data_IF_847177316718
#
_entry.id   IF_847177316718
#
_cell.length_a   1.000
_cell.length_b   1.000
_cell.length_c   1.000
_cell.angle_alpha   90.00
_cell.angle_beta   90.00
_cell.angle_gamma   90.00
#
_symmetry.space_group_name_H-M   'P 1'
#
loop_
_entity.id
_entity.type
_entity.pdbx_description
1 polymer ?
#
# COMPACT_ATOMS: atom_id res chain seq x y z
N UNK A 1 -40.70 -21.14 47.52
CA UNK A 1 -39.86 -21.91 46.29
C UNK A 1 -40.28 -21.60 45.35
N UNK A 2 -41.10 -20.63 44.47
CA UNK A 2 -41.60 -19.87 43.34
C UNK A 2 -40.77 -18.82 42.98
N UNK A 3 -40.22 -18.61 44.34
CA UNK A 3 -39.31 -17.07 44.16
C UNK A 3 -37.59 -17.64 43.64
N UNK A 4 -37.15 -18.71 44.14
CA UNK A 4 -35.82 -18.96 44.26
C UNK A 4 -36.03 -19.65 42.75
N UNK A 5 -37.02 -20.24 42.01
CA UNK A 5 -36.85 -20.80 40.50
C UNK A 5 -36.89 -19.30 39.82
N UNK A 6 -38.20 -18.73 39.97
CA UNK A 6 -37.85 -17.38 38.87
C UNK A 6 -36.79 -16.63 39.18
N UNK A 7 -35.44 -16.17 40.42
CA UNK A 7 -34.41 -16.04 40.27
C UNK A 7 -33.20 -16.89 40.06
N UNK A 8 -33.36 -17.92 39.24
CA UNK A 8 -32.23 -19.28 38.72
C UNK A 8 -32.80 -18.85 37.35
N UNK A 9 -33.87 -18.40 36.36
CA UNK A 9 -34.02 -18.42 35.45
C UNK A 9 -33.69 -16.99 34.99
N UNK A 10 -33.88 -16.09 35.58
CA UNK A 10 -33.52 -14.53 35.24
C UNK A 10 -31.96 -14.82 35.36
N UNK A 11 -31.24 -15.56 36.09
CA UNK A 11 -29.70 -15.61 36.48
C UNK A 11 -29.52 -16.11 34.82
N UNK A 12 -29.72 -17.26 34.37
CA UNK A 12 -29.30 -17.62 33.01
C UNK A 12 -29.73 -17.29 32.28
N UNK A 13 -31.20 -16.55 32.03
CA UNK A 13 -31.31 -15.49 30.98
C UNK A 13 -30.28 -14.39 30.94
N UNK A 14 -29.48 -13.79 31.73
CA UNK A 14 -28.92 -12.74 31.85
C UNK A 14 -27.13 -13.47 31.51
N UNK A 15 -27.12 -14.38 31.64
CA UNK A 15 -25.63 -15.00 31.30
C UNK A 15 -25.87 -15.23 30.10
N UNK A 16 -26.48 -15.78 29.34
CA UNK A 16 -27.18 -16.40 27.96
C UNK A 16 -27.41 -14.49 27.37
N UNK A 17 -27.13 -14.05 28.00
CA UNK A 17 -27.38 -12.64 27.04
C UNK A 17 -25.80 -12.27 27.14
N UNK A 18 -25.49 -11.99 28.26
CA UNK A 18 -24.11 -11.33 28.90
C UNK A 18 -22.91 -12.07 27.97
N UNK A 19 -22.85 -13.15 28.02
CA UNK A 19 -21.36 -14.03 28.19
C UNK A 19 -21.39 -13.67 26.41
N UNK A 20 -22.20 -14.06 25.40
CA UNK A 20 -21.69 -13.70 23.89
C UNK A 20 -21.13 -12.71 23.58
N UNK A 21 -22.36 -11.47 24.25
CA UNK A 21 -21.99 -10.16 24.70
C UNK A 21 -19.78 -9.69 24.58
N UNK A 22 -19.38 -10.34 26.14
CA UNK A 22 -18.45 -10.07 26.46
C UNK A 22 -17.49 -10.90 25.66
N UNK A 23 -17.50 -11.94 25.19
CA UNK A 23 -16.85 -13.23 24.20
C UNK A 23 -16.55 -12.35 22.88
N UNK A 24 -17.81 -11.75 22.24
CA UNK A 24 -17.48 -10.85 20.81
C UNK A 24 -16.76 -9.34 21.23
N UNK A 25 -17.08 -8.53 21.96
CA UNK A 25 -16.39 -7.78 22.59
C UNK A 25 -14.82 -7.69 23.08
N UNK A 26 -14.52 -9.11 23.50
CA UNK A 26 -12.91 -9.44 23.89
C UNK A 26 -12.27 -9.76 22.62
N UNK A 27 -12.92 -10.10 21.81
CA UNK A 27 -12.80 -10.64 20.34
C UNK A 27 -12.10 -9.76 19.70
N UNK A 28 -13.28 -8.61 19.17
CA UNK A 28 -12.88 -7.38 18.75
C UNK A 28 -11.78 -6.68 19.06
N UNK A 29 -11.82 -6.27 20.47
CA UNK A 29 -10.02 -6.09 20.97
C UNK A 29 -9.07 -6.28 21.04
N UNK A 30 -8.92 -7.69 21.16
CA UNK A 30 -8.07 -8.37 20.16
C UNK A 30 -7.54 -8.37 18.89
N UNK A 31 -8.62 -8.48 18.00
CA UNK A 31 -8.25 -8.17 16.38
C UNK A 31 -7.96 -6.61 16.26
N UNK A 32 -8.48 -5.64 17.11
CA UNK A 32 -8.57 -3.91 16.68
C UNK A 32 -6.69 -4.11 17.37
N UNK A 33 -6.13 -4.59 18.54
CA UNK A 33 -4.89 -4.99 18.72
C UNK A 33 -4.01 -5.10 18.22
N UNK A 34 -4.37 -6.30 17.34
CA UNK A 34 -3.16 -6.99 16.70
C UNK A 34 -3.19 -5.94 15.28
N UNK A 35 -4.07 -5.37 14.86
CA UNK A 35 -4.23 -4.52 14.05
C UNK A 35 -2.96 -3.17 14.14
N UNK A 36 -3.49 -2.68 15.15
CA UNK A 36 -2.88 -1.75 15.74
C UNK A 36 -0.87 -1.79 15.95
N UNK A 37 -0.27 -2.99 16.58
CA UNK A 37 0.77 -3.78 16.36
C UNK A 37 1.29 -3.90 14.67
N UNK A 38 0.71 -4.56 14.00
CA UNK A 38 0.88 -4.70 12.65
C UNK A 38 1.80 -3.24 12.58
N UNK A 39 0.57 -1.98 12.13
CA UNK A 39 0.98 -0.93 12.08
C UNK A 39 2.31 -0.24 12.85
N UNK A 40 2.62 -0.48 13.99
CA UNK A 40 3.17 -0.26 14.56
C UNK A 40 4.81 -0.48 14.12
N UNK A 41 5.09 -1.76 13.72
CA UNK A 41 5.82 -2.64 13.29
C UNK A 41 6.51 -2.30 12.35
N UNK A 42 5.12 -1.77 11.17
CA UNK A 42 5.21 -1.65 9.96
C UNK A 42 5.73 -0.62 9.41
N UNK A 43 6.89 -0.43 8.62
CA UNK A 43 8.22 1.04 8.14
C UNK A 43 8.51 0.80 7.03
N UNK A 44 7.88 1.65 5.89
CA UNK A 44 8.48 2.23 4.58
C UNK A 44 9.29 3.36 4.33
N UNK A 45 10.14 3.50 3.47
CA UNK A 45 10.85 4.33 3.47
C UNK A 45 10.93 4.17 1.83
N UNK A 46 10.38 5.41 0.69
CA UNK A 46 10.93 5.53 -0.55
C UNK A 46 12.87 5.91 -0.37
N UNK A 47 13.54 4.80 -1.09
CA UNK A 47 14.97 5.34 -0.76
C UNK A 47 15.54 5.93 -2.50
N UNK A 48 14.65 5.37 -3.76
CA UNK A 48 15.29 6.16 -4.42
C UNK A 48 14.11 6.31 -5.98
N UNK A 49 13.91 7.29 -6.43
CA UNK A 49 12.52 7.21 -7.37
C UNK A 49 13.67 8.04 -8.48
N UNK A 50 13.54 7.36 -10.18
CA UNK A 50 13.68 8.07 -11.02
C UNK A 50 12.78 7.69 -12.64
N UNK A 51 12.55 8.67 -13.00
CA UNK A 51 11.92 8.27 -14.43
C UNK A 51 13.41 8.16 -15.79
N UNK A 52 12.27 8.20 -16.63
CA UNK A 52 12.93 7.68 -18.01
C UNK A 52 13.36 9.00 -18.84
N UNK A 53 14.59 10.04 -18.12
CA UNK A 53 15.00 10.92 -18.77
C UNK A 53 16.21 11.16 -19.15
N UNK A 54 16.76 11.65 -20.44
CA UNK A 54 17.79 11.65 -20.74
C UNK A 54 18.68 13.32 -20.00
N UNK A 55 20.17 13.54 -20.31
CA UNK A 55 20.61 14.49 -19.47
C UNK A 55 20.29 15.73 -20.45
N UNK A 56 19.57 15.55 -21.12
CA UNK A 56 18.71 16.97 -21.84
C UNK A 56 16.88 16.81 -21.42
N UNK A 57 17.20 16.31 -20.51
CA UNK A 57 15.70 16.35 -19.93
C UNK A 57 14.44 15.64 -20.98
N UNK A 58 14.69 14.76 -21.92
CA UNK A 58 14.11 14.16 -23.17
C UNK A 58 13.58 12.75 -22.96
N UNK A 59 12.62 12.17 -22.62
CA UNK A 59 12.15 11.42 -22.69
C UNK A 59 13.04 10.05 -23.30
N UNK A 60 13.67 9.07 -22.79
CA UNK A 60 14.23 8.21 -23.76
C UNK A 60 13.83 6.48 -22.88
N UNK A 61 12.67 5.80 -24.01
CA UNK A 61 12.70 4.79 -24.04
C UNK A 61 13.92 3.44 -23.88
N UNK A 62 14.06 3.13 -22.07
CA UNK A 62 15.14 2.38 -21.86
C UNK A 62 15.13 1.16 -22.31
N UNK A 63 13.95 0.26 -22.44
CA UNK A 63 13.72 -0.90 -22.08
C UNK A 63 12.76 -1.48 -23.36
N UNK A 64 12.75 -0.18 -25.05
CA UNK A 64 11.77 -0.83 -25.72
C UNK A 64 10.75 -0.59 -25.93
N UNK A 65 9.97 -0.40 -24.28
CA UNK A 65 8.73 -1.17 -24.42
C UNK A 65 7.69 0.26 -24.86
N UNK A 66 7.78 1.01 -25.65
CA UNK A 66 7.28 2.38 -26.04
C UNK A 66 6.19 3.12 -24.75
N UNK A 67 6.54 2.64 -23.64
CA UNK A 67 6.00 3.45 -22.44
C UNK A 67 7.20 4.06 -21.56
N UNK A 68 6.65 5.31 -20.87
CA UNK A 68 7.16 6.16 -20.06
C UNK A 68 7.49 5.06 -18.65
N UNK A 69 8.39 4.76 -18.23
CA UNK A 69 8.52 4.04 -16.94
C UNK A 69 9.45 5.00 -15.65
N UNK A 70 8.82 4.84 -14.76
CA UNK A 70 8.80 5.27 -13.58
C UNK A 70 9.21 4.41 -12.32
N UNK A 71 10.42 4.75 -11.91
CA UNK A 71 10.97 3.50 -11.15
C UNK A 71 10.92 4.05 -9.47
N UNK A 72 10.52 3.44 -8.80
CA UNK A 72 10.44 4.01 -7.26
C UNK A 72 11.33 2.36 -6.38
N UNK A 73 12.27 2.73 -5.71
CA UNK A 73 12.06 1.61 -4.54
C UNK A 73 12.36 1.89 -3.26
N UNK A 74 11.20 1.30 -2.56
CA UNK A 74 10.99 1.17 -1.57
C UNK A 74 11.45 0.11 -0.60
N UNK A 75 11.92 0.50 0.43
CA UNK A 75 12.52 0.20 1.66
C UNK A 75 12.04 -0.55 2.49
N UNK A 76 11.62 -1.96 3.23
CA UNK A 76 11.21 -1.72 4.00
C UNK A 76 12.38 -1.66 5.14
N UNK A 77 12.09 -0.55 6.16
CA UNK A 77 12.50 -0.50 7.63
C UNK A 77 11.89 -0.76 8.67
N UNK A 78 10.87 -1.22 8.70
CA UNK A 78 10.13 -1.96 9.98
C UNK A 78 10.45 -3.10 10.65
N UNK A 79 9.64 -3.75 11.62
CA UNK A 79 10.31 -4.86 12.04
C UNK A 79 9.46 -6.56 11.22
N UNK A 80 8.72 -5.85 10.81
CA UNK A 80 7.88 -7.62 9.85
C UNK A 80 8.10 -6.98 8.58
N UNK A 81 7.73 -8.68 7.91
CA UNK A 81 6.71 -8.49 6.51
C UNK A 81 5.83 -7.65 5.79
N UNK A 82 5.63 -7.43 5.08
CA UNK A 82 4.56 -6.69 4.54
C UNK A 82 4.50 -7.69 3.42
N UNK A 83 2.81 -8.61 3.49
CA UNK A 83 2.45 -9.10 2.85
C UNK A 83 1.67 -8.44 1.82
N UNK A 84 0.75 -9.24 0.51
CA UNK A 84 0.04 -8.85 -0.72
C UNK A 84 0.98 -7.42 -1.01
N UNK A 85 1.91 -7.22 -1.47
CA UNK A 85 2.39 -6.03 -2.06
C UNK A 85 1.89 -5.78 -3.32
N UNK A 86 1.31 -7.04 -4.07
CA UNK A 86 -0.15 -6.46 -5.53
C UNK A 86 -1.11 -5.67 -4.59
N UNK A 87 -1.41 -5.68 -3.53
CA UNK A 87 -2.29 -4.53 -3.23
C UNK A 87 -2.00 -3.36 -2.21
N UNK A 88 -0.73 -2.85 -2.85
CA UNK A 88 -0.20 -1.36 -2.45
C UNK A 88 -1.00 -0.54 -3.12
N UNK A 89 -1.26 0.57 -2.49
CA UNK A 89 -1.77 1.98 -3.08
C UNK A 89 -0.46 2.14 -3.64
N UNK A 90 -0.31 2.71 -4.68
CA UNK A 90 0.36 3.77 -5.23
C UNK A 90 -0.41 5.46 -5.41
N UNK A 91 -0.13 6.69 -5.25
CA UNK A 91 0.06 7.46 -5.86
C UNK A 91 0.81 7.88 -6.26
N UNK A 92 0.68 9.15 -7.36
CA UNK A 92 1.34 9.86 -8.23
C UNK A 92 1.11 10.28 -8.88
N UNK A 93 1.97 11.80 -9.36
CA UNK A 93 1.94 12.73 -10.48
C UNK A 93 2.71 14.19 -9.59
N UNK A 94 2.07 14.99 -10.81
CA UNK A 94 2.81 16.37 -10.31
C UNK A 94 1.82 17.09 -9.12
N UNK A 95 2.59 17.96 -8.11
CA UNK A 95 1.94 18.57 -6.96
C UNK A 95 1.02 19.19 -7.51
N UNK A 96 -0.75 18.85 -7.30
CA UNK A 96 -1.68 19.46 -7.58
C UNK A 96 -2.94 18.59 -8.59
N UNK A 97 -1.91 17.30 -9.34
CA UNK A 97 -2.50 16.55 -10.34
C UNK A 97 -2.23 15.00 -10.07
N UNK A 98 -1.69 14.63 -8.68
CA UNK A 98 -2.07 13.65 -8.05
C UNK A 98 -2.79 12.40 -7.98
N UNK A 99 -2.45 11.08 -8.83
CA UNK A 99 -3.53 9.76 -9.12
C UNK A 99 -3.24 9.23 -8.45
N UNK A 100 -4.70 7.89 -8.11
CA UNK A 100 -3.93 6.51 -7.66
C UNK A 100 -3.82 5.62 -8.85
N UNK A 101 -2.43 5.06 -8.79
CA UNK A 101 -2.43 4.36 -10.07
C UNK A 101 -2.75 2.67 -9.67
N UNK A 102 -3.61 2.39 -10.68
CA UNK A 102 -3.44 0.73 -10.02
C UNK A 102 -2.53 -0.21 -10.78
N UNK A 103 -3.15 -1.21 -9.59
CA UNK A 103 -1.43 -2.55 -9.79
C UNK A 103 -2.37 -3.02 -11.33
N UNK A 104 -1.14 -3.55 -11.89
CA UNK A 104 -1.42 -4.25 -13.49
C UNK A 104 -2.72 -5.43 -13.67
N UNK A 105 -2.45 -5.86 -12.52
CA UNK A 105 -4.04 -6.88 -12.59
C UNK A 105 -5.51 -6.23 -12.83
N UNK A 106 -5.37 -5.08 -11.65
CA UNK A 106 -6.72 -4.42 -11.70
C UNK A 106 -6.98 -3.19 -13.00
N UNK A 107 -5.28 -2.73 -13.93
CA UNK A 107 -5.91 -2.08 -14.52
C UNK A 107 -6.39 -2.33 -16.29
N UNK A 108 -6.51 -3.63 -16.06
CA UNK A 108 -7.35 -4.26 -17.14
C UNK A 108 -6.74 -4.10 -18.85
N UNK A 109 -5.28 -4.11 -18.63
CA UNK A 109 -4.69 -3.71 -19.58
C UNK A 109 -4.28 -1.87 -19.83
N UNK A 110 -4.86 -0.95 -18.92
CA UNK A 110 -5.18 0.50 -19.45
C UNK A 110 -3.77 1.30 -18.63
N UNK A 111 -3.60 2.24 -18.81
CA UNK A 111 -2.36 3.20 -18.51
C UNK A 111 -3.12 4.45 -17.93
N UNK A 112 -2.78 4.41 -16.82
CA UNK A 112 -1.01 4.27 -15.99
C UNK A 112 -1.18 3.12 -15.23
N UNK A 113 -0.67 2.28 -14.92
CA UNK A 113 -0.16 0.83 -14.28
C UNK A 113 0.84 0.70 -13.52
N UNK A 114 1.02 0.02 -12.62
CA UNK A 114 2.02 -0.41 -11.92
C UNK A 114 2.23 -1.78 -11.90
N UNK A 115 3.85 -2.18 -11.41
CA UNK A 115 4.10 -3.26 -11.48
C UNK A 115 5.07 -3.32 -10.38
N UNK A 116 5.51 -5.02 -10.23
CA UNK A 116 6.82 -4.38 -8.86
C UNK A 116 7.31 -5.37 -9.08
N UNK A 117 8.88 -5.72 -9.02
CA UNK A 117 10.19 -6.24 -8.65
C UNK A 117 10.78 -6.77 -7.37
N UNK A 118 10.58 -7.70 -6.61
CA UNK A 118 11.57 -7.79 -5.51
C UNK A 118 13.18 -7.75 -5.66
N UNK A 119 13.76 -6.66 -5.06
CA UNK A 119 15.34 -7.18 -5.50
C UNK A 119 15.86 -7.65 -4.77
N UNK A 120 17.29 -8.39 -5.23
CA UNK A 120 17.73 -8.85 -4.40
C UNK A 120 17.83 -10.22 -4.47
N UNK A 121 16.70 -11.03 -4.93
CA UNK A 121 16.24 -12.12 -5.24
C UNK A 121 15.25 -12.48 -4.20
N UNK A 122 14.87 -11.47 -3.58
CA UNK A 122 14.14 -11.60 -2.32
C UNK A 122 12.81 -12.33 -2.80
N UNK A 123 12.18 -13.09 -1.88
CA UNK A 123 10.42 -14.17 -2.56
C UNK A 123 9.87 -13.38 -2.11
N UNK A 124 9.67 -12.33 -0.64
CA UNK A 124 8.94 -11.23 0.09
C UNK A 124 9.11 -9.95 0.10
N UNK A 125 8.44 -8.81 0.75
CA UNK A 125 8.83 -7.71 0.84
C UNK A 125 9.19 -7.95 2.28
N UNK A 126 10.44 -8.71 3.05
CA UNK A 126 10.83 -8.89 4.03
C UNK A 126 11.73 -7.74 4.95
N UNK A 127 11.89 -8.07 6.33
CA UNK A 127 12.29 -6.95 6.79
C UNK A 127 13.83 -6.72 6.09
N UNK A 128 14.39 -4.98 5.86
CA UNK A 128 15.34 -4.63 5.45
C UNK A 128 15.47 -5.12 3.82
N UNK A 129 14.57 -5.81 3.33
CA UNK A 129 14.17 -6.19 1.84
C UNK A 129 13.66 -4.70 1.29
N UNK A 130 14.15 -4.57 0.04
CA UNK A 130 13.47 -3.44 -1.16
C UNK A 130 12.48 -3.89 -2.33
N UNK A 131 11.62 -3.34 -2.69
CA UNK A 131 11.04 -3.57 -3.64
C UNK A 131 11.08 -2.38 -4.88
N UNK A 132 11.33 -2.72 -5.61
CA UNK A 132 11.07 -1.93 -6.92
C UNK A 132 10.27 -1.58 -7.60
N UNK A 133 8.84 -0.82 -7.85
CA UNK A 133 7.81 -0.58 -8.42
C UNK A 133 8.07 0.34 -9.82
N UNK A 134 7.72 -0.37 -10.31
CA UNK A 134 7.62 0.70 -12.41
C UNK A 134 6.33 0.89 -12.45
N UNK A 135 6.05 2.30 -12.46
CA UNK A 135 5.03 2.83 -12.85
C UNK A 135 5.07 3.25 -14.15
N UNK A 136 3.80 2.58 -15.04
CA UNK A 136 4.10 2.80 -16.26
C UNK A 136 3.10 3.54 -17.23
N UNK A 137 3.67 4.79 -17.94
CA UNK A 137 2.54 5.36 -18.84
C UNK A 137 2.49 5.82 -20.08
N UNK A 138 1.55 5.69 -20.89
CA UNK A 138 1.01 5.78 -22.35
C UNK A 138 1.79 6.87 -22.96
N UNK A 139 1.81 7.59 -24.04
CA UNK A 139 2.63 8.62 -24.39
C UNK A 139 1.13 8.99 -25.01
N UNK A 140 0.28 8.23 -24.79
CA UNK A 140 -0.62 9.00 -25.74
C UNK A 140 -1.62 9.02 -24.46
N UNK A 141 -1.36 9.57 -23.52
CA UNK A 141 -2.14 9.75 -21.74
C UNK A 141 -2.96 11.15 -22.54
N UNK A 142 -4.53 11.41 -22.80
CA UNK A 142 -4.90 12.74 -22.72
C UNK A 142 -4.33 13.59 -21.16
N UNK A 143 -3.76 14.38 -21.13
CA UNK A 143 -3.98 15.48 -20.17
C UNK A 143 -2.90 16.15 -19.44
N UNK A 144 -2.10 14.74 -19.13
CA UNK A 144 -0.27 15.58 -18.24
C UNK A 144 0.62 14.27 -18.26
N UNK A 145 0.68 13.92 -19.25
CA UNK A 145 1.89 13.34 -19.59
C UNK A 145 3.28 13.61 -18.83
N UNK A 146 3.93 12.78 -18.17
CA UNK A 146 5.12 12.31 -17.17
C UNK A 146 5.93 13.03 -18.51
N UNK A 147 6.32 13.88 -19.03
CA UNK A 147 7.14 14.17 -19.97
C UNK A 147 8.07 15.84 -20.14
N UNK A 148 7.71 16.08 -18.67
CA UNK A 148 8.56 17.32 -18.52
C UNK A 148 8.87 17.26 -17.01
N UNK A 149 10.18 18.37 -17.61
CA UNK A 149 10.95 18.35 -16.09
C UNK A 149 9.95 19.42 -14.92
N UNK A 150 10.22 19.23 -13.83
CA UNK A 150 9.61 19.29 -12.61
C UNK A 150 9.80 18.53 -11.46
N UNK A 151 8.62 18.70 -10.26
CA UNK A 151 8.80 18.13 -9.02
C UNK A 151 7.46 17.35 -9.20
N UNK A 152 7.95 16.20 -8.55
CA UNK A 152 7.07 15.02 -8.71
C UNK A 152 7.08 14.68 -7.32
N UNK A 153 5.48 13.94 -7.12
CA UNK A 153 5.36 13.46 -5.45
C UNK A 153 5.16 12.20 -5.77
N UNK A 154 5.43 10.99 -5.03
CA UNK A 154 4.75 9.61 -5.16
C UNK A 154 4.77 9.17 -3.45
N UNK A 155 3.54 9.00 -3.34
CA UNK A 155 3.08 7.84 -2.07
C UNK A 155 2.74 6.47 -1.96
N UNK A 156 3.63 5.90 -1.57
CA UNK A 156 3.04 4.00 -1.46
C UNK A 156 2.87 4.01 0.07
N UNK A 157 1.87 3.18 0.11
CA UNK A 157 0.98 3.14 1.04
C UNK A 157 0.60 1.27 1.09
N UNK A 158 1.19 0.81 1.97
CA UNK A 158 0.98 -0.52 2.78
C UNK A 158 -0.32 -1.35 2.82
N UNK A 159 -0.33 -2.75 2.66
CA UNK A 159 -2.09 -2.99 2.72
C UNK A 159 -2.67 -2.56 4.14
N UNK A 160 -1.77 -2.84 5.26
CA UNK A 160 -1.97 -2.32 6.39
C UNK A 160 -2.02 -0.67 6.78
N UNK A 161 -2.15 0.09 5.91
CA UNK A 161 -2.06 1.23 6.01
C UNK A 161 -0.85 2.78 6.25
N UNK A 162 -0.05 2.07 6.20
CA UNK A 162 1.34 2.91 6.35
C UNK A 162 2.01 3.40 5.21
N UNK A 163 2.11 4.34 5.28
CA UNK A 163 2.52 5.14 3.53
C UNK A 163 4.04 6.00 4.62
N UNK A 164 4.57 6.30 3.20
CA UNK A 164 5.45 6.54 3.06
C UNK A 164 5.84 7.35 1.80
N UNK A 165 6.26 8.71 1.69
CA UNK A 165 6.31 9.81 0.71
C UNK A 165 7.38 10.39 0.53
N UNK A 166 7.69 11.09 -1.08
CA UNK A 166 8.80 11.22 -1.78
C UNK A 166 8.47 12.43 -2.32
N UNK A 167 8.99 13.52 -2.38
CA UNK A 167 9.21 14.34 -3.64
C UNK A 167 10.69 14.79 -4.22
N UNK A 168 10.51 14.51 -5.58
CA UNK A 168 11.71 14.16 -6.03
C UNK A 168 11.18 15.02 -7.48
N UNK A 169 12.62 15.31 -7.85
CA UNK A 169 12.85 16.24 -9.44
C UNK A 169 13.57 15.48 -10.72
N UNK A 170 12.53 15.79 -11.35
CA UNK A 170 13.41 14.92 -12.99
C UNK A 170 13.51 16.31 -14.20
#
# INVERSE_FOLDING_TARGET
MLLTIAGVIAAVAVMNAVYPAVTRSSSAVASASSTVDERIRTNISVVQSVGELDSSSSWVDTNSNSLFDFYVWSKNVGDIRIPAVDEVDIFFGQPGGVVRVPHEDDAGGTYPQWSYTLEGGATEWGIASTVKFDIKFDDGCPGSCIQSTGTYFIRVITPNGVAAESYFSM
#
